data_IF_426594047960
#
_entry.id   IF_426594047960
#
_cell.length_a   1.000
_cell.length_b   1.000
_cell.length_c   1.000
_cell.angle_alpha   90.00
_cell.angle_beta   90.00
_cell.angle_gamma   90.00
#
_symmetry.space_group_name_H-M   'P 1'
#
loop_
_entity.id
_entity.type
_entity.pdbx_description
1 polymer ?
#
# COMPACT_ATOMS: atom_id res chain seq x y z
N UNK A 1 -57.37 51.64 -34.94
CA UNK A 1 -56.10 52.24 -35.79
C UNK A 1 -57.25 52.92 -37.15
N UNK A 2 -56.82 53.28 -38.25
CA UNK A 2 -57.09 53.82 -39.26
C UNK A 2 -56.82 52.62 -39.94
N UNK A 3 -57.80 52.32 -40.39
CA UNK A 3 -57.28 50.72 -41.51
C UNK A 3 -58.44 51.34 -42.82
N UNK A 4 -57.75 51.62 -43.54
CA UNK A 4 -58.93 51.92 -44.93
C UNK A 4 -59.48 50.42 -45.92
N UNK A 5 -60.45 50.50 -45.33
CA UNK A 5 -61.43 49.61 -46.49
C UNK A 5 -61.21 49.92 -48.36
N UNK A 6 -61.40 48.66 -48.94
CA UNK A 6 -61.01 49.27 -50.05
C UNK A 6 -62.69 50.28 -50.65
N UNK A 7 -63.13 50.66 -50.13
CA UNK A 7 -64.22 51.57 -50.36
C UNK A 7 -64.15 52.90 -50.05
N UNK A 8 -63.05 53.48 -49.98
CA UNK A 8 -62.71 54.61 -49.58
C UNK A 8 -63.37 55.39 -48.48
N UNK A 9 -63.98 54.65 -47.39
CA UNK A 9 -64.37 55.09 -46.16
C UNK A 9 -63.26 54.71 -45.16
N UNK A 10 -63.66 56.02 -44.46
CA UNK A 10 -62.36 56.02 -42.96
C UNK A 10 -63.32 55.24 -41.77
N UNK A 11 -63.05 54.20 -41.47
CA UNK A 11 -63.16 53.43 -40.64
C UNK A 11 -62.78 53.42 -39.08
N UNK A 12 -63.15 54.34 -38.39
CA UNK A 12 -62.72 54.35 -37.11
C UNK A 12 -62.96 52.79 -36.24
N UNK A 13 -62.10 51.92 -36.48
CA UNK A 13 -62.02 50.66 -35.48
C UNK A 13 -61.33 51.20 -34.30
N UNK A 14 -62.34 51.31 -33.54
CA UNK A 14 -61.67 51.88 -31.81
C UNK A 14 -61.32 50.05 -31.31
N UNK A 15 -59.99 49.72 -30.83
CA UNK A 15 -59.81 48.22 -30.58
C UNK A 15 -60.27 48.40 -29.42
N UNK A 16 -61.17 48.47 -28.96
CA UNK A 16 -61.92 48.07 -27.64
C UNK A 16 -61.34 46.42 -26.77
N UNK A 17 -61.54 46.54 -25.90
CA UNK A 17 -61.23 45.79 -24.93
C UNK A 17 -62.60 44.66 -25.52
N UNK A 18 -62.52 43.23 -26.03
CA UNK A 18 -63.01 42.15 -26.43
C UNK A 18 -64.06 41.75 -25.08
N UNK A 19 -63.13 41.69 -24.13
CA UNK A 19 -63.30 40.58 -22.80
C UNK A 19 -62.34 41.32 -21.49
N UNK A 20 -63.48 41.73 -20.52
CA UNK A 20 -61.92 41.63 -19.44
C UNK A 20 -62.15 40.41 -18.20
N UNK A 21 -60.96 39.93 -18.10
CA UNK A 21 -60.78 38.81 -17.12
C UNK A 21 -60.71 39.18 -15.49
N UNK A 22 -62.18 38.92 -14.83
CA UNK A 22 -61.85 39.36 -13.58
C UNK A 22 -61.59 38.38 -12.59
N UNK A 23 -60.66 38.82 -11.60
CA UNK A 23 -60.77 37.76 -10.62
C UNK A 23 -59.49 37.76 -9.57
N UNK A 24 -58.32 38.63 -10.29
CA UNK A 24 -56.77 38.98 -9.24
C UNK A 24 -57.55 39.69 -8.55
N UNK A 25 -56.77 39.71 -7.20
CA UNK A 25 -57.36 40.81 -6.17
C UNK A 25 -56.06 42.04 -6.10
N UNK A 26 -54.93 41.78 -6.77
CA UNK A 26 -54.23 42.74 -6.98
C UNK A 26 -53.38 42.61 -8.12
N UNK A 27 -52.47 43.41 -8.98
CA UNK A 27 -51.65 44.12 -10.23
C UNK A 27 -51.76 42.74 -10.96
N UNK A 28 -52.05 42.49 -11.87
CA UNK A 28 -51.41 41.32 -13.07
C UNK A 28 -50.35 41.89 -13.56
N UNK A 29 -48.93 41.35 -12.89
CA UNK A 29 -47.89 41.17 -13.48
C UNK A 29 -47.54 40.62 -14.64
N UNK A 30 -47.70 39.86 -15.26
CA UNK A 30 -47.20 38.94 -16.21
C UNK A 30 -48.16 38.05 -16.96
N UNK A 31 -48.52 38.10 -18.45
CA UNK A 31 -49.42 36.99 -18.99
C UNK A 31 -48.50 36.37 -19.87
N UNK A 32 -48.92 34.99 -19.75
CA UNK A 32 -48.30 33.88 -20.77
C UNK A 32 -49.25 33.36 -21.98
N UNK A 33 -49.07 33.00 -22.78
CA UNK A 33 -49.83 32.23 -23.90
C UNK A 33 -49.62 31.11 -23.75
N UNK A 34 -51.01 29.98 -23.57
CA UNK A 34 -50.98 28.57 -23.38
C UNK A 34 -50.60 28.21 -24.48
N UNK A 35 -50.05 27.18 -24.94
CA UNK A 35 -50.04 26.72 -26.34
C UNK A 35 -51.16 25.67 -26.31
N UNK A 36 -51.99 25.49 -27.49
CA UNK A 36 -52.75 24.44 -28.06
C UNK A 36 -52.36 23.22 -28.38
N UNK A 37 -52.59 22.19 -27.53
CA UNK A 37 -51.94 20.89 -28.23
C UNK A 37 -51.88 20.71 -29.57
N UNK A 38 -51.60 20.17 -29.96
CA UNK A 38 -51.04 20.04 -31.92
C UNK A 38 -52.04 19.21 -32.21
N UNK A 39 -52.81 17.76 -31.32
CA UNK A 39 -53.52 17.15 -31.63
C UNK A 39 -55.20 17.62 -31.24
N UNK A 40 -55.43 18.91 -31.09
CA UNK A 40 -56.44 19.33 -30.49
C UNK A 40 -56.19 21.01 -30.73
N UNK A 41 -56.60 21.31 -32.71
CA UNK A 41 -56.89 23.26 -33.22
C UNK A 41 -57.67 23.85 -32.71
N UNK A 42 -58.70 22.97 -32.53
CA UNK A 42 -60.19 23.42 -31.83
C UNK A 42 -60.31 24.00 -30.45
N UNK A 43 -59.30 23.27 -29.48
CA UNK A 43 -59.10 23.90 -27.78
C UNK A 43 -59.27 24.73 -27.73
N UNK A 44 -60.20 25.41 -27.10
CA UNK A 44 -60.36 26.96 -25.86
C UNK A 44 -58.65 27.12 -26.06
N UNK A 45 -58.23 29.03 -26.26
CA UNK A 45 -57.09 29.46 -25.91
C UNK A 45 -57.30 29.73 -24.55
N UNK A 46 -56.07 29.59 -23.83
CA UNK A 46 -55.16 29.37 -22.49
C UNK A 46 -54.52 30.42 -22.41
N UNK A 47 -54.70 31.18 -21.13
CA UNK A 47 -53.59 32.39 -21.13
C UNK A 47 -53.39 31.97 -19.53
N UNK A 48 -52.44 31.85 -19.20
CA UNK A 48 -51.50 32.07 -17.99
C UNK A 48 -51.38 33.64 -17.40
N UNK A 49 -51.97 33.96 -16.42
CA UNK A 49 -51.72 35.37 -15.63
C UNK A 49 -51.12 34.86 -14.09
N UNK A 50 -49.66 35.81 -13.85
CA UNK A 50 -49.25 36.09 -12.87
C UNK A 50 -49.76 37.33 -12.30
N UNK A 51 -49.96 37.16 -10.91
CA UNK A 51 -50.27 38.56 -10.10
C UNK A 51 -49.78 39.16 -8.51
N UNK A 52 -49.54 40.00 -8.28
CA UNK A 52 -49.20 40.28 -7.05
C UNK A 52 -49.68 39.92 -5.72
N UNK A 53 -51.11 39.35 -6.45
CA UNK A 53 -51.81 38.34 -4.86
C UNK A 53 -51.01 37.40 -4.62
N UNK A 54 -49.96 36.72 -5.57
CA UNK A 54 -49.53 35.81 -5.28
C UNK A 54 -49.79 34.23 -6.23
N UNK A 55 -51.17 34.51 -6.51
CA UNK A 55 -52.00 33.52 -7.24
C UNK A 55 -51.18 33.55 -8.73
N UNK A 56 -51.02 32.18 -9.29
CA UNK A 56 -51.59 32.13 -10.57
C UNK A 56 -52.64 31.61 -11.07
N UNK A 57 -53.08 32.22 -12.00
CA UNK A 57 -54.42 31.55 -12.91
C UNK A 57 -54.63 31.46 -14.51
N UNK A 58 -55.09 30.44 -14.43
CA UNK A 58 -55.14 30.11 -16.15
C UNK A 58 -56.26 30.01 -16.44
N UNK A 59 -56.76 31.03 -17.48
CA UNK A 59 -58.33 31.09 -17.95
C UNK A 59 -58.21 30.72 -19.28
N UNK A 60 -59.81 30.40 -19.59
CA UNK A 60 -60.13 29.86 -20.97
C UNK A 60 -60.68 31.56 -21.81
N UNK A 61 -59.91 31.89 -22.94
CA UNK A 61 -60.59 32.75 -23.61
C UNK A 61 -61.73 33.04 -24.30
N UNK A 62 -62.70 31.55 -24.39
CA UNK A 62 -63.54 31.57 -25.05
C UNK A 62 -65.27 32.22 -23.72
N UNK A 63 -65.07 31.86 -22.76
CA UNK A 63 -65.91 31.57 -21.37
C UNK A 63 -65.31 32.75 -20.88
N UNK A 64 -64.09 33.72 -21.10
CA UNK A 64 -63.56 33.85 -20.00
C UNK A 64 -63.44 33.74 -18.45
N UNK A 65 -64.19 32.54 -17.95
CA UNK A 65 -63.52 31.75 -16.31
C UNK A 65 -62.47 31.31 -16.38
N UNK A 66 -61.74 31.50 -15.25
CA UNK A 66 -60.52 30.76 -14.74
C UNK A 66 -60.84 29.26 -14.46
N UNK A 67 -60.00 28.69 -14.85
CA UNK A 67 -59.73 27.04 -15.19
C UNK A 67 -58.90 27.00 -13.77
N UNK A 68 -58.00 27.42 -13.58
CA UNK A 68 -56.61 27.29 -12.45
C UNK A 68 -56.29 28.12 -11.73
N UNK A 69 -56.13 27.88 -10.41
CA UNK A 69 -55.60 28.65 -9.47
C UNK A 69 -54.52 28.08 -8.61
N UNK A 70 -53.48 28.32 -8.49
CA UNK A 70 -52.03 27.95 -8.13
C UNK A 70 -51.55 29.01 -6.94
N UNK A 71 -51.09 29.16 -5.69
CA UNK A 71 -50.59 29.85 -5.00
C UNK A 71 -48.92 29.97 -4.78
N UNK A 72 -47.93 31.29 -5.72
CA UNK A 72 -47.04 30.72 -5.15
C UNK A 72 -46.38 31.01 -3.66
N UNK A 73 -47.23 31.78 -2.96
CA UNK A 73 -46.97 31.85 -1.55
C UNK A 73 -45.80 33.58 -1.34
N UNK A 74 -45.85 34.33 -2.42
CA UNK A 74 -45.63 35.37 -2.61
C UNK A 74 -46.08 36.31 -3.46
N UNK A 75 -45.80 37.56 -3.93
CA UNK A 75 -46.53 38.85 -5.12
C UNK A 75 -45.54 37.79 -6.22
N UNK A 76 -45.89 37.60 -6.80
CA UNK A 76 -45.46 36.58 -8.88
C UNK A 76 -44.97 38.23 -9.45
N UNK A 77 -44.10 37.96 -10.03
CA UNK A 77 -43.22 38.98 -10.52
C UNK A 77 -43.39 38.83 -12.24
N UNK A 78 -43.37 37.53 -12.52
CA UNK A 78 -43.31 36.84 -14.19
C UNK A 78 -44.08 35.77 -14.12
N UNK A 79 -44.37 35.32 -15.13
CA UNK A 79 -44.72 33.56 -15.34
C UNK A 79 -44.58 33.20 -17.20
N UNK A 80 -44.22 31.74 -17.05
CA UNK A 80 -43.71 31.60 -18.57
C UNK A 80 -44.27 30.60 -18.29
N UNK A 81 -44.96 29.98 -20.22
CA UNK A 81 -45.51 28.50 -20.04
C UNK A 81 -44.37 28.04 -21.36
N UNK A 82 -43.71 26.85 -21.03
CA UNK A 82 -42.83 26.03 -22.10
C UNK A 82 -43.81 25.72 -23.70
N UNK A 83 -42.85 25.34 -24.41
CA UNK A 83 -43.24 25.51 -25.52
C UNK A 83 -44.18 24.19 -25.59
N UNK A 84 -43.99 23.06 -25.19
CA UNK A 84 -44.79 22.35 -25.52
C UNK A 84 -45.75 22.25 -24.53
N UNK A 85 -46.52 22.91 -23.65
CA UNK A 85 -47.74 23.50 -22.67
C UNK A 85 -47.74 22.81 -21.57
N UNK A 86 -46.50 22.07 -21.95
CA UNK A 86 -46.74 20.82 -20.63
C UNK A 86 -46.54 21.25 -18.46
N UNK A 87 -45.48 22.34 -19.31
CA UNK A 87 -44.86 23.20 -17.87
C UNK A 87 -45.26 24.61 -17.58
N UNK A 88 -45.15 25.12 -17.04
CA UNK A 88 -45.35 26.75 -17.00
C UNK A 88 -44.26 26.66 -15.06
N UNK A 89 -44.11 27.87 -15.31
CA UNK A 89 -43.00 28.88 -14.05
C UNK A 89 -43.26 29.87 -13.96
N UNK A 90 -43.02 30.28 -12.65
CA UNK A 90 -43.47 31.43 -12.08
C UNK A 90 -41.82 32.23 -11.04
N UNK A 91 -41.88 33.39 -11.37
CA UNK A 91 -40.93 33.67 -10.72
C UNK A 91 -41.61 34.88 -9.55
N UNK A 92 -41.01 34.64 -8.28
CA UNK A 92 -41.54 35.61 -7.13
C UNK A 92 -40.80 36.68 -6.37
N UNK A 93 -41.29 37.58 -5.74
CA UNK A 93 -40.16 38.54 -5.04
C UNK A 93 -39.76 37.84 -3.85
N UNK A 94 -40.14 36.62 -3.41
CA UNK A 94 -39.87 35.87 -2.03
C UNK A 94 -37.94 35.44 -2.82
N UNK A 95 -37.72 35.35 -4.15
CA UNK A 95 -36.39 35.38 -4.75
C UNK A 95 -36.48 33.76 -4.68
N UNK A 96 -37.52 33.21 -5.07
CA UNK A 96 -37.67 31.61 -6.04
C UNK A 96 -38.31 31.72 -7.10
N UNK A 97 -37.82 30.79 -7.64
CA UNK A 97 -39.05 30.27 -8.85
C UNK A 97 -39.49 29.33 -8.44
N UNK A 98 -40.63 28.96 -9.26
CA UNK A 98 -40.91 27.90 -9.20
C UNK A 98 -41.54 26.56 -10.58
N UNK A 99 -41.17 25.84 -10.92
CA UNK A 99 -41.83 24.80 -12.04
C UNK A 99 -42.95 23.89 -11.46
N UNK A 100 -43.80 24.37 -12.19
CA UNK A 100 -44.82 23.56 -12.47
C UNK A 100 -45.41 22.63 -13.56
N UNK A 101 -46.32 21.28 -13.26
CA UNK A 101 -46.54 20.89 -14.11
C UNK A 101 -47.95 21.04 -14.42
N UNK A 102 -48.58 21.06 -16.35
CA UNK A 102 -49.57 21.68 -16.61
C UNK A 102 -50.79 20.49 -16.52
N UNK A 103 -50.44 19.22 -16.38
CA UNK A 103 -51.35 18.64 -16.27
C UNK A 103 -52.04 18.35 -15.09
N UNK A 104 -50.95 18.19 -13.82
CA UNK A 104 -51.55 18.66 -12.68
C UNK A 104 -51.06 18.83 -11.32
N UNK A 105 -51.08 19.86 -12.02
CA UNK A 105 -50.69 21.31 -10.99
C UNK A 105 -49.74 21.06 -9.82
N UNK A 106 -48.73 19.98 -9.83
CA UNK A 106 -47.55 19.73 -9.09
C UNK A 106 -46.67 20.58 -9.49
N UNK A 107 -45.81 21.07 -8.10
CA UNK A 107 -44.58 21.55 -8.05
C UNK A 107 -43.42 20.64 -8.32
N UNK A 108 -43.31 21.13 -9.22
CA UNK A 108 -41.80 19.92 -9.84
C UNK A 108 -40.17 20.30 -9.26
N UNK A 109 -40.09 21.72 -9.28
CA UNK A 109 -39.19 21.92 -9.10
C UNK A 109 -39.35 23.71 -8.10
N UNK A 110 -38.73 23.81 -6.94
CA UNK A 110 -38.27 25.15 -6.61
C UNK A 110 -36.68 26.03 -6.70
N UNK A 111 -36.27 26.60 -7.51
CA UNK A 111 -35.05 27.80 -8.17
C UNK A 111 -34.86 28.37 -6.41
N UNK A 112 -33.96 28.61 -6.28
CA UNK A 112 -33.51 29.27 -5.55
C UNK A 112 -32.14 29.83 -5.24
N UNK A 113 -32.04 31.40 -4.95
CA UNK A 113 -29.92 31.93 -4.92
C UNK A 113 -29.54 31.96 -6.11
N UNK A 114 -28.39 32.49 -5.57
CA UNK A 114 -27.41 32.26 -6.30
C UNK A 114 -26.22 31.41 -6.61
N UNK A 115 -26.53 30.96 -7.71
CA UNK A 115 -26.21 29.65 -8.22
C UNK A 115 -24.03 29.76 -7.88
N UNK A 116 -23.91 30.93 -7.97
CA UNK A 116 -22.41 31.15 -7.92
C UNK A 116 -22.07 30.85 -6.30
N UNK A 117 -22.68 31.47 -5.28
CA UNK A 117 -22.97 31.54 -3.66
C UNK A 117 -23.37 30.06 -3.19
N UNK A 118 -24.21 29.55 -4.11
CA UNK A 118 -24.16 27.95 -3.82
C UNK A 118 -22.84 27.21 -4.20
N UNK A 119 -22.05 27.38 -5.54
CA UNK A 119 -20.92 27.06 -5.61
C UNK A 119 -19.77 26.91 -4.27
N UNK A 120 -19.77 27.50 -3.71
CA UNK A 120 -19.15 27.35 -2.62
C UNK A 120 -19.46 26.66 -1.28
N UNK A 121 -20.51 27.01 -1.31
CA UNK A 121 -21.16 25.90 -0.03
C UNK A 121 -20.94 24.26 -0.86
N UNK A 122 -21.30 24.09 -2.15
CA UNK A 122 -21.31 22.90 -2.57
C UNK A 122 -19.93 22.76 -2.20
N UNK A 123 -18.54 23.40 -2.47
CA UNK A 123 -17.39 23.17 -2.36
C UNK A 123 -16.75 22.66 -0.98
N UNK A 124 -17.19 23.55 -0.13
CA UNK A 124 -17.01 23.31 1.56
C UNK A 124 -17.46 22.15 1.71
N UNK A 125 -18.95 21.81 1.31
CA UNK A 125 -19.49 20.41 1.50
C UNK A 125 -18.45 19.08 1.08
N UNK A 126 -17.91 19.31 -0.30
CA UNK A 126 -17.23 18.31 -1.19
C UNK A 126 -16.15 17.96 -0.20
N UNK A 127 -15.48 19.35 0.22
CA UNK A 127 -14.39 19.23 1.12
C UNK A 127 -14.72 18.56 2.32
N UNK A 128 -15.68 18.83 3.29
CA UNK A 128 -16.25 18.04 4.47
C UNK A 128 -16.50 16.87 3.88
N UNK A 129 -16.65 16.23 3.15
CA UNK A 129 -17.49 14.78 2.84
C UNK A 129 -15.66 13.86 2.90
N UNK A 130 -14.73 14.72 1.81
CA UNK A 130 -13.34 13.89 1.48
C UNK A 130 -12.97 14.05 2.97
N UNK A 131 -12.78 15.22 3.91
CA UNK A 131 -12.17 14.82 5.29
C UNK A 131 -12.64 14.09 6.33
N UNK A 132 -13.69 13.99 6.06
CA UNK A 132 -14.89 12.81 6.95
C UNK A 132 -14.93 11.40 6.53
N UNK A 133 -14.52 10.96 4.99
CA UNK A 133 -14.68 9.86 4.50
C UNK A 133 -12.69 9.33 4.72
N UNK A 134 -11.98 10.62 4.80
CA UNK A 134 -10.26 10.40 5.40
C UNK A 134 -10.11 10.09 6.98
N UNK A 135 -11.22 10.81 7.97
CA UNK A 135 -11.09 10.79 9.00
C UNK A 135 -11.45 9.54 9.37
N UNK A 136 -11.96 8.73 8.61
CA UNK A 136 -13.08 7.64 8.83
C UNK A 136 -11.66 6.46 8.73
N UNK A 137 -11.39 6.73 7.28
CA UNK A 137 -10.12 5.83 7.26
C UNK A 137 -9.00 5.62 8.35
N UNK A 138 -8.57 6.78 8.37
CA UNK A 138 -7.62 6.77 9.34
C UNK A 138 -8.18 6.20 11.13
N UNK A 139 -9.36 6.53 11.36
CA UNK A 139 -9.84 6.11 12.60
C UNK A 139 -10.13 4.46 12.40
N UNK A 140 -10.14 4.17 11.25
CA UNK A 140 -9.98 2.18 11.18
C UNK A 140 -8.20 2.11 11.35
N UNK A 141 -7.68 2.47 10.42
CA UNK A 141 -6.01 2.09 10.38
C UNK A 141 -5.29 2.55 11.90
N UNK A 142 -5.82 3.36 12.89
CA UNK A 142 -5.18 3.60 14.16
C UNK A 142 -6.18 2.30 14.77
N UNK A 143 -6.97 1.78 14.70
CA UNK A 143 -7.71 0.73 15.61
C UNK A 143 -7.03 -0.57 15.15
N UNK A 144 -6.64 -0.67 14.02
CA UNK A 144 -5.59 -1.60 13.89
C UNK A 144 -4.67 -1.67 14.05
N UNK A 145 -3.56 -0.80 13.87
CA UNK A 145 -2.40 0.09 14.56
C UNK A 145 -1.90 -0.61 15.95
N UNK A 146 -3.08 -0.21 16.86
CA UNK A 146 -3.42 -0.21 18.50
C UNK A 146 -3.65 -1.51 18.94
N UNK A 147 -4.31 -2.32 17.65
CA UNK A 147 -4.51 -3.59 18.12
C UNK A 147 -2.61 -4.56 17.47
N UNK A 148 -2.10 -4.19 16.52
CA UNK A 148 -0.91 -4.90 16.26
C UNK A 148 0.13 -4.64 16.98
N UNK A 149 0.25 -3.38 17.81
CA UNK A 149 1.24 -3.15 18.50
C UNK A 149 1.22 -4.41 19.64
N UNK A 150 0.71 -4.61 20.42
CA UNK A 150 1.11 -6.21 21.57
C UNK A 150 1.15 -6.87 20.65
N UNK A 151 0.51 -7.52 19.39
CA UNK A 151 1.49 -8.85 18.41
C UNK A 151 2.86 -8.28 18.18
N UNK A 152 3.30 -7.22 17.76
CA UNK A 152 4.30 -7.15 17.49
C UNK A 152 5.22 -7.08 18.51
N UNK A 153 5.26 -6.73 19.96
CA UNK A 153 5.27 -6.48 20.84
C UNK A 153 6.01 -7.93 21.55
N UNK A 154 4.72 -8.71 21.36
CA UNK A 154 5.19 -9.93 21.78
C UNK A 154 5.84 -10.57 20.49
N UNK A 155 5.69 -10.65 19.28
CA UNK A 155 6.70 -11.32 18.49
C UNK A 155 8.21 -10.56 18.72
N UNK A 156 8.52 -9.66 18.89
CA UNK A 156 9.93 -9.15 19.01
C UNK A 156 10.20 -9.86 20.23
N UNK A 157 9.81 -9.50 20.93
CA UNK A 157 9.74 -10.54 23.16
C UNK A 157 10.68 -12.31 22.33
N UNK A 158 9.80 -12.61 21.97
CA UNK A 158 10.02 -14.25 21.33
C UNK A 158 10.93 -14.21 21.07
N UNK A 159 11.66 -13.25 19.45
CA UNK A 159 12.56 -13.36 18.95
C UNK A 159 13.57 -13.11 19.25
N UNK A 160 13.78 -12.43 20.66
CA UNK A 160 14.73 -12.32 21.40
C UNK A 160 15.15 -12.97 22.27
N UNK A 161 14.26 -13.73 22.77
CA UNK A 161 14.48 -15.22 23.70
C UNK A 161 15.20 -16.18 22.99
N UNK A 162 14.59 -16.45 21.55
CA UNK A 162 15.16 -17.52 20.96
C UNK A 162 16.55 -17.18 19.72
N UNK A 163 16.94 -16.02 20.14
CA UNK A 163 18.60 -15.50 20.26
C UNK A 163 19.59 -15.82 20.99
N UNK A 164 18.90 -15.01 22.54
CA UNK A 164 19.58 -15.49 23.59
C UNK A 164 19.82 -17.09 24.01
N UNK A 165 18.81 -17.93 23.32
CA UNK A 165 18.64 -19.36 23.49
C UNK A 165 19.94 -20.13 22.16
N UNK A 166 20.11 -19.14 21.28
CA UNK A 166 20.84 -19.74 20.13
C UNK A 166 22.70 -19.20 20.18
N UNK A 167 22.02 -18.10 20.93
CA UNK A 167 23.52 -17.45 21.55
C UNK A 167 24.69 -18.75 22.39
N UNK A 168 23.04 -18.61 23.38
CA UNK A 168 24.35 -19.64 24.54
C UNK A 168 24.18 -21.35 24.05
N UNK A 169 23.41 -21.98 22.96
CA UNK A 169 24.03 -22.90 22.24
C UNK A 169 24.98 -22.83 21.66
N UNK A 170 25.18 -21.86 20.78
CA UNK A 170 26.34 -21.48 20.06
C UNK A 170 28.16 -21.95 20.87
N UNK A 171 27.53 -21.27 22.09
CA UNK A 171 28.55 -20.98 23.31
C UNK A 171 29.05 -22.71 23.78
N UNK A 172 28.03 -23.23 23.80
CA UNK A 172 28.20 -24.97 24.62
C UNK A 172 28.77 -25.34 23.35
N UNK A 173 28.43 -25.76 22.83
CA UNK A 173 29.12 -25.94 21.22
C UNK A 173 30.30 -26.03 21.34
N UNK A 174 30.70 -24.54 20.74
CA UNK A 174 32.52 -23.86 21.65
C UNK A 174 33.29 -24.37 22.07
N UNK A 175 32.54 -24.58 23.55
CA UNK A 175 33.15 -25.35 24.90
C UNK A 175 33.20 -26.92 24.03
N UNK A 176 32.57 -27.78 24.07
CA UNK A 176 32.42 -28.70 23.62
C UNK A 176 33.64 -29.32 22.36
N UNK A 177 33.39 -28.33 21.35
CA UNK A 177 34.27 -28.77 20.34
C UNK A 177 35.93 -28.51 21.17
N UNK A 178 36.52 -27.60 21.64
CA UNK A 178 37.21 -27.09 22.65
C UNK A 178 37.75 -28.62 23.28
N UNK A 179 37.18 -29.23 24.12
CA UNK A 179 37.29 -30.56 24.86
C UNK A 179 37.50 -31.45 24.51
N UNK A 180 37.02 -31.71 23.06
CA UNK A 180 37.19 -32.77 22.36
C UNK A 180 38.55 -32.58 21.07
N UNK A 181 38.82 -31.75 21.03
CA UNK A 181 40.10 -31.15 20.02
C UNK A 181 41.66 -31.35 21.30
N UNK A 182 41.19 -30.68 22.17
CA UNK A 182 42.23 -31.11 23.48
C UNK A 182 42.34 -32.38 23.29
N UNK A 183 41.40 -33.19 23.77
CA UNK A 183 41.62 -34.60 23.48
C UNK A 183 42.15 -35.30 22.36
N UNK A 184 41.80 -34.81 21.39
CA UNK A 184 42.43 -35.33 20.42
C UNK A 184 43.78 -35.32 19.93
N UNK A 185 44.38 -33.99 20.20
CA UNK A 185 45.47 -33.51 20.17
C UNK A 185 46.53 -34.67 21.20
N UNK A 186 45.79 -34.46 22.78
CA UNK A 186 46.60 -35.36 23.67
C UNK A 186 46.61 -36.54 23.34
N UNK A 187 45.64 -37.55 22.48
CA UNK A 187 45.88 -38.63 21.95
C UNK A 187 47.08 -38.63 20.79
N UNK A 188 46.97 -37.65 20.08
CA UNK A 188 47.86 -37.71 18.51
C UNK A 188 49.60 -37.61 19.37
N UNK A 189 49.47 -37.10 20.37
CA UNK A 189 50.49 -37.12 21.02
C UNK A 189 51.31 -38.24 21.78
N UNK A 190 50.61 -38.55 22.48
CA UNK A 190 50.67 -40.39 23.30
C UNK A 190 51.10 -41.27 21.86
N UNK A 191 50.27 -41.04 20.63
CA UNK A 191 50.70 -42.14 19.54
C UNK A 191 51.57 -42.02 19.10
N UNK A 192 52.23 -40.36 18.84
CA UNK A 192 53.60 -40.00 18.46
C UNK A 192 54.48 -40.57 19.85
N UNK A 193 54.56 -40.42 20.87
CA UNK A 193 55.56 -40.85 21.92
C UNK A 193 55.70 -42.09 21.99
N UNK A 194 54.39 -42.96 22.15
CA UNK A 194 54.44 -44.45 22.07
C UNK A 194 55.13 -45.22 20.70
N UNK A 195 55.06 -44.62 19.24
CA UNK A 195 55.73 -45.17 18.14
C UNK A 195 57.34 -44.27 18.02
N UNK A 196 57.91 -43.42 18.80
CA UNK A 196 59.12 -43.28 19.12
C UNK A 196 59.47 -44.18 20.11
N UNK A 197 58.64 -44.98 21.25
CA UNK A 197 59.47 -45.85 22.04
C UNK A 197 59.66 -47.06 21.35
N UNK A 198 58.38 -47.20 20.54
CA UNK A 198 58.22 -48.77 19.64
C UNK A 198 59.87 -48.79 18.68
N UNK A 199 60.26 -47.89 17.98
CA UNK A 199 60.72 -47.37 17.29
C UNK A 199 62.42 -48.03 17.69
N UNK A 200 62.64 -47.03 19.24
CA UNK A 200 63.92 -47.66 20.22
C UNK A 200 64.11 -49.25 20.22
N UNK A 201 62.59 -49.63 21.02
CA UNK A 201 62.89 -50.68 21.65
C UNK A 201 62.91 -51.79 20.05
N UNK A 202 62.64 -51.50 18.64
CA UNK A 202 63.14 -52.45 17.65
C UNK A 202 64.08 -52.07 17.16
N UNK A 203 64.96 -50.78 17.42
CA UNK A 203 66.55 -50.72 17.19
C UNK A 203 67.28 -51.76 17.88
N UNK A 204 67.06 -51.67 19.23
CA UNK A 204 67.88 -52.27 20.25
C UNK A 204 67.32 -54.24 20.08
N UNK A 205 66.36 -54.63 19.90
CA UNK A 205 66.43 -55.66 19.35
C UNK A 205 66.90 -56.17 18.04
N UNK A 206 67.14 -55.03 16.88
CA UNK A 206 67.77 -55.74 15.78
C UNK A 206 69.71 -55.47 16.39
N UNK A 207 69.71 -54.76 17.10
CA UNK A 207 71.51 -54.57 18.13
C UNK A 207 71.53 -56.40 18.39
N UNK A 208 70.50 -56.60 19.59
CA UNK A 208 70.70 -57.97 20.29
C UNK A 208 70.79 -59.30 18.97
N UNK A 209 69.74 -59.40 18.11
CA UNK A 209 69.86 -59.89 16.79
C UNK A 209 71.20 -60.42 16.22
N UNK A 210 71.60 -58.77 15.95
CA UNK A 210 73.09 -58.77 15.53
C UNK A 210 74.34 -59.43 16.27
N UNK A 211 74.26 -58.86 17.88
CA UNK A 211 75.19 -59.91 18.90
C UNK A 211 74.76 -61.22 18.78
N UNK A 212 73.78 -61.68 18.68
CA UNK A 212 73.53 -63.14 19.13
C UNK A 212 73.92 -64.16 17.44
N UNK A 213 73.92 -63.32 16.53
CA UNK A 213 74.54 -63.71 15.29
C UNK A 213 76.30 -63.80 14.91
N UNK A 214 77.20 -62.33 15.89
CA UNK A 214 78.10 -62.59 16.11
C UNK A 214 78.84 -63.32 16.84
N UNK A 215 77.55 -63.85 18.16
CA UNK A 215 78.15 -65.04 18.84
C UNK A 215 77.79 -66.50 18.44
N UNK A 216 77.15 -66.50 17.54
CA UNK A 216 76.81 -67.98 17.00
C UNK A 216 77.83 -68.25 16.34
N UNK A 217 78.34 -67.29 15.51
CA UNK A 217 79.25 -67.26 14.50
C UNK A 217 81.20 -67.59 15.35
N UNK A 218 80.95 -66.64 16.19
CA UNK A 218 82.03 -66.94 17.20
C UNK A 218 82.44 -68.47 18.08
N UNK A 219 81.14 -68.83 18.47
CA UNK A 219 80.89 -70.73 19.10
C UNK A 219 81.12 -71.34 17.65
N UNK A 220 80.72 -71.29 16.79
CA UNK A 220 81.21 -72.38 15.08
C UNK A 220 81.85 -72.35 15.38
N UNK A 221 83.50 -71.10 14.97
CA UNK A 221 84.55 -70.67 14.81
C UNK A 221 85.22 -71.58 15.89
N UNK A 222 85.17 -71.18 17.43
CA UNK A 222 85.58 -71.81 18.25
C UNK A 222 85.42 -74.15 18.65
N UNK A 223 84.62 -74.23 18.05
CA UNK A 223 84.08 -75.76 17.78
C UNK A 223 84.81 -75.89 16.77
N UNK A 224 85.22 -75.21 15.62
CA UNK A 224 85.79 -75.96 14.40
C UNK A 224 87.13 -75.44 14.81
N UNK A 225 88.14 -74.95 15.58
CA UNK A 225 89.16 -74.68 16.36
C UNK A 225 90.12 -76.10 16.90
N UNK A 226 88.28 -76.15 18.26
CA UNK A 226 88.80 -77.66 18.40
C UNK A 226 88.51 -78.40 18.17
N UNK A 227 87.74 -78.92 16.88
CA UNK A 227 87.90 -80.00 16.23
C UNK A 227 88.83 -80.25 15.42
N UNK A 228 89.69 -79.27 15.20
CA UNK A 228 91.20 -79.42 14.42
C UNK A 228 92.23 -79.90 15.73
N UNK A 229 92.17 -78.91 16.53
CA UNK A 229 93.26 -79.02 17.43
C UNK A 229 92.94 -80.76 18.77
N UNK A 230 91.80 -81.11 18.32
CA UNK A 230 91.81 -82.69 18.79
C UNK A 230 92.30 -83.66 17.52
N UNK A 231 91.75 -83.26 16.46
CA UNK A 231 92.55 -84.02 15.43
C UNK A 231 94.26 -84.10 15.31
N UNK A 232 94.68 -82.75 15.75
CA UNK A 232 96.39 -82.54 15.96
C UNK A 232 96.61 -83.51 17.04
N UNK A 233 96.12 -83.33 18.12
CA UNK A 233 96.55 -84.05 19.42
C UNK A 233 96.45 -85.96 19.35
N UNK A 234 95.33 -86.31 18.29
CA UNK A 234 95.17 -87.56 18.23
C UNK A 234 96.02 -87.96 17.07
N UNK A 235 97.24 -86.86 15.88
CA UNK A 235 98.07 -87.28 15.48
C UNK A 235 99.54 -87.47 16.16
N UNK A 236 100.04 -86.91 17.46
CA UNK A 236 100.78 -86.71 18.04
C UNK A 236 100.44 -86.59 19.49
N UNK A 237 100.39 -88.01 20.50
CA UNK A 237 99.78 -88.08 21.62
C UNK A 237 100.72 -87.06 22.53
N UNK A 238 102.13 -86.90 22.37
CA UNK A 238 102.76 -86.89 23.67
C UNK A 238 103.69 -85.36 23.36
N UNK A 239 102.57 -84.40 22.43
CA UNK A 239 102.93 -82.82 22.31
C UNK A 239 102.21 -82.16 23.69
N UNK A 240 103.01 -82.09 24.46
CA UNK A 240 102.77 -81.13 25.52
C UNK A 240 101.89 -79.58 25.08
N UNK A 241 102.29 -79.19 23.93
CA UNK A 241 101.68 -77.77 23.50
C UNK A 241 100.34 -78.36 22.71
N UNK A 242 100.30 -79.57 22.69
CA UNK A 242 98.97 -79.51 21.36
C UNK A 242 98.19 -80.18 22.48
N UNK A 243 98.18 -81.09 23.48
CA UNK A 243 97.36 -81.28 24.77
C UNK A 243 96.79 -80.05 25.04
N UNK A 244 97.05 -78.76 25.08
CA UNK A 244 96.88 -77.30 26.17
C UNK A 244 96.46 -76.71 25.10
N UNK A 245 96.75 -76.73 23.82
CA UNK A 245 96.12 -75.68 22.47
C UNK A 245 94.62 -76.90 22.52
N UNK A 246 94.52 -77.88 23.03
CA UNK A 246 92.81 -78.70 23.23
C UNK A 246 91.81 -77.97 24.13
N UNK A 247 93.23 -78.14 25.65
CA UNK A 247 92.31 -77.41 26.54
C UNK A 247 92.04 -75.73 26.34
N UNK A 248 93.04 -74.99 25.72
CA UNK A 248 92.67 -73.50 25.57
C UNK A 248 91.37 -73.58 24.44
N UNK A 249 91.66 -74.60 23.47
CA UNK A 249 89.93 -74.60 22.70
C UNK A 249 89.02 -75.15 23.32
N UNK A 250 89.10 -75.61 24.19
CA UNK A 250 87.60 -76.44 24.72
C UNK A 250 87.43 -75.16 25.63
N UNK A 251 88.13 -74.61 26.61
CA UNK A 251 87.92 -73.00 27.36
C UNK A 251 86.96 -72.41 26.08
N UNK A 252 87.48 -71.90 25.43
CA UNK A 252 87.14 -70.96 24.63
C UNK A 252 85.57 -71.50 24.08
N UNK A 253 86.02 -72.80 23.46
CA UNK A 253 83.87 -73.32 23.41
C UNK A 253 83.44 -72.90 24.14
N UNK A 254 83.71 -73.21 25.71
CA UNK A 254 82.76 -73.03 27.01
C UNK A 254 82.19 -71.34 27.07
N UNK A 255 83.55 -70.83 27.43
CA UNK A 255 83.22 -69.28 26.98
C UNK A 255 82.94 -68.74 25.87
N UNK A 256 82.55 -69.19 24.94
CA UNK A 256 81.52 -68.59 23.56
C UNK A 256 80.12 -69.47 23.75
N UNK A 257 79.84 -70.72 24.36
CA UNK A 257 78.63 -70.77 24.97
C UNK A 257 78.29 -70.19 26.14
N UNK A 258 78.91 -69.70 26.85
CA UNK A 258 78.17 -69.02 28.01
C UNK A 258 77.65 -67.62 27.70
N UNK A 259 78.79 -66.84 26.87
CA UNK A 259 78.45 -65.74 26.10
C UNK A 259 77.25 -65.53 25.14
N UNK A 260 77.29 -67.02 24.72
CA UNK A 260 75.87 -67.23 23.53
C UNK A 260 74.46 -67.38 24.46
N UNK A 261 74.49 -68.18 25.58
CA UNK A 261 73.92 -67.88 26.25
C UNK A 261 73.26 -66.88 26.73
N UNK A 262 73.85 -65.85 27.50
CA UNK A 262 73.16 -64.73 27.99
C UNK A 262 73.25 -63.53 26.53
N UNK A 263 73.66 -63.56 25.82
CA UNK A 263 72.93 -62.62 24.42
C UNK A 263 71.56 -63.06 24.17
N UNK A 264 71.38 -64.55 23.74
CA UNK A 264 70.15 -65.37 23.98
C UNK A 264 69.01 -64.78 24.85
N UNK A 265 69.40 -64.87 25.74
CA UNK A 265 68.85 -64.06 27.10
C UNK A 265 68.46 -62.36 26.74
N UNK A 266 68.97 -62.01 26.42
CA UNK A 266 68.85 -60.30 26.19
C UNK A 266 68.43 -59.99 24.90
N UNK A 267 68.74 -61.02 24.01
CA UNK A 267 67.62 -60.73 22.67
C UNK A 267 66.34 -61.54 22.95
N UNK A 268 65.78 -62.29 23.86
CA UNK A 268 64.30 -62.68 24.05
C UNK A 268 63.96 -61.73 25.01
N UNK A 269 64.55 -60.92 25.65
CA UNK A 269 63.86 -59.76 26.79
C UNK A 269 63.90 -58.35 26.10
N UNK A 270 64.78 -58.16 24.78
CA UNK A 270 64.61 -56.87 23.57
C UNK A 270 63.52 -57.31 22.71
N UNK A 271 63.13 -58.80 22.32
CA UNK A 271 62.39 -59.16 21.47
C UNK A 271 60.94 -59.05 21.87
N UNK A 272 60.71 -59.07 23.58
CA UNK A 272 59.56 -59.21 24.57
C UNK A 272 58.99 -57.45 24.25
N UNK A 273 60.09 -56.47 24.48
CA UNK A 273 60.32 -54.95 24.78
C UNK A 273 59.63 -54.53 23.84
N UNK A 274 60.20 -55.25 22.21
CA UNK A 274 59.79 -54.86 20.87
C UNK A 274 58.66 -54.64 20.88
N UNK A 275 57.89 -56.04 21.10
CA UNK A 275 56.38 -56.15 20.55
C UNK A 275 55.79 -55.97 21.65
N UNK A 276 56.00 -55.42 23.14
CA UNK A 276 54.93 -54.79 24.01
C UNK A 276 55.17 -53.31 23.43
N UNK A 277 56.29 -52.27 23.09
CA UNK A 277 56.24 -51.10 22.57
C UNK A 277 55.38 -51.23 21.17
N UNK A 278 55.42 -52.35 20.50
CA UNK A 278 54.86 -52.38 19.09
C UNK A 278 53.52 -52.26 19.23
N UNK A 279 53.16 -52.91 20.51
CA UNK A 279 51.44 -53.19 20.47
C UNK A 279 50.97 -52.26 21.31
N UNK A 280 51.53 -51.52 22.43
CA UNK A 280 50.99 -50.06 23.09
C UNK A 280 51.55 -49.03 21.24
N UNK A 281 51.78 -49.25 20.75
CA UNK A 281 51.92 -48.08 19.51
C UNK A 281 50.71 -48.21 18.61
N UNK A 282 50.34 -49.45 18.22
CA UNK A 282 49.35 -49.71 17.29
C UNK A 282 48.03 -49.38 18.29
N UNK A 283 47.69 -49.64 20.14
CA UNK A 283 46.71 -49.00 20.61
C UNK A 283 46.58 -47.70 20.99
N UNK A 284 48.03 -46.51 21.12
CA UNK A 284 47.80 -45.58 20.80
C UNK A 284 47.47 -45.02 19.78
N UNK A 285 47.95 -45.38 18.50
CA UNK A 285 47.50 -44.65 17.26
C UNK A 285 46.15 -45.21 17.05
N UNK A 286 45.27 -46.52 17.01
CA UNK A 286 43.86 -46.85 17.08
C UNK A 286 43.11 -45.86 18.08
N UNK A 287 43.20 -45.27 19.04
CA UNK A 287 42.62 -43.95 20.07
C UNK A 287 42.87 -42.68 19.50
N UNK A 288 44.04 -42.23 18.97
CA UNK A 288 44.19 -41.14 18.32
C UNK A 288 43.11 -41.10 16.83
N UNK A 289 42.89 -42.22 16.10
CA UNK A 289 42.19 -41.87 14.87
C UNK A 289 40.89 -41.98 15.34
N UNK A 290 40.47 -43.06 16.56
CA UNK A 290 39.14 -43.14 17.26
C UNK A 290 38.82 -41.44 17.30
N UNK A 291 39.34 -40.55 17.58
CA UNK A 291 38.90 -39.09 18.26
C UNK A 291 38.79 -38.51 16.99
N UNK A 292 38.84 -38.76 15.52
CA UNK A 292 38.69 -37.51 14.47
C UNK A 292 37.24 -37.90 14.24
N UNK A 293 36.25 -39.01 15.23
CA UNK A 293 34.73 -38.40 14.51
C UNK A 293 34.25 -38.11 15.66
N UNK A 294 34.43 -38.20 16.87
CA UNK A 294 33.87 -36.91 17.71
C UNK A 294 34.40 -35.69 17.48
N UNK A 295 35.40 -35.31 16.92
CA UNK A 295 35.87 -33.78 16.64
C UNK A 295 35.07 -33.59 15.52
N UNK A 296 34.86 -34.53 14.27
CA UNK A 296 34.28 -34.63 13.53
C UNK A 296 32.78 -34.10 13.55
N UNK A 297 32.20 -34.60 14.81
CA UNK A 297 30.65 -34.69 15.11
C UNK A 297 30.52 -33.11 15.54
N UNK A 298 31.34 -32.95 16.73
CA UNK A 298 31.57 -31.79 17.96
C UNK A 298 31.80 -30.59 16.69
N UNK A 299 32.25 -30.43 15.62
CA UNK A 299 32.53 -29.73 14.73
C UNK A 299 31.17 -29.72 13.50
N UNK A 300 30.45 -30.15 13.43
CA UNK A 300 29.32 -30.28 12.68
C UNK A 300 28.08 -29.56 13.47
N UNK A 301 27.98 -30.35 15.06
CA UNK A 301 27.23 -29.50 15.95
C UNK A 301 27.10 -28.20 16.12
N UNK A 302 28.90 -27.65 15.74
CA UNK A 302 28.89 -25.95 16.25
C UNK A 302 28.50 -25.48 14.72
N UNK A 303 29.16 -25.73 13.72
CA UNK A 303 28.10 -25.36 12.33
C UNK A 303 26.81 -25.13 12.24
N UNK A 304 26.36 -26.45 12.86
CA UNK A 304 24.37 -26.14 12.76
C UNK A 304 23.88 -25.39 13.68
N UNK A 305 24.75 -25.24 14.83
CA UNK A 305 24.06 -23.95 16.12
C UNK A 305 24.60 -22.97 15.30
N UNK A 306 25.72 -22.68 14.87
CA UNK A 306 25.95 -21.07 14.51
C UNK A 306 24.69 -20.88 13.42
N UNK A 307 24.49 -21.79 12.66
CA UNK A 307 23.49 -21.39 10.97
C UNK A 307 22.12 -20.80 12.00
N UNK A 308 21.93 -21.80 12.83
CA UNK A 308 20.56 -21.78 13.70
C UNK A 308 20.71 -20.15 14.46
N UNK A 309 21.84 -19.55 15.10
CA UNK A 309 22.21 -18.57 15.87
C UNK A 309 21.85 -17.31 14.60
N UNK A 310 23.01 -17.42 13.43
CA UNK A 310 22.65 -16.43 12.38
C UNK A 310 20.97 -16.49 11.85
N UNK A 311 20.34 -17.28 11.71
CA UNK A 311 18.68 -17.19 11.26
C UNK A 311 17.89 -16.51 12.72
N UNK A 312 18.20 -17.04 13.85
CA UNK A 312 17.66 -16.40 15.13
C UNK A 312 18.02 -15.05 15.35
N UNK A 313 19.68 -14.54 14.75
CA UNK A 313 19.02 -12.93 14.72
C UNK A 313 18.40 -12.31 13.67
N UNK A 314 18.53 -12.69 12.50
CA UNK A 314 17.64 -12.09 11.09
C UNK A 314 16.49 -12.10 12.11
N UNK A 315 15.43 -12.89 12.05
CA UNK A 315 14.21 -13.05 12.80
C UNK A 315 14.64 -11.68 14.09
N UNK A 316 15.01 -11.48 14.96
CA UNK A 316 14.87 -10.67 16.07
C UNK A 316 14.92 -9.72 15.62
N UNK A 317 15.97 -9.12 14.10
CA UNK A 317 16.39 -7.92 13.81
C UNK A 317 14.99 -7.28 12.67
N UNK A 318 14.73 -8.07 12.44
CA UNK A 318 13.13 -8.16 11.43
C UNK A 318 12.04 -7.77 12.44
N UNK A 319 11.73 -8.88 13.67
CA UNK A 319 10.69 -7.80 14.28
C UNK A 319 10.84 -6.95 15.13
N UNK A 320 12.20 -6.42 15.47
CA UNK A 320 12.62 -4.87 16.30
C UNK A 320 12.14 -3.53 15.07
N UNK A 321 12.18 -3.92 14.09
CA UNK A 321 12.35 -3.38 13.01
C UNK A 321 10.75 -3.13 12.81
N UNK A 322 10.07 -4.00 13.17
CA UNK A 322 8.29 -4.25 12.55
C UNK A 322 7.79 -3.43 13.82
N UNK A 323 8.34 -3.39 15.54
CA UNK A 323 7.97 -3.40 16.70
C UNK A 323 8.36 -1.96 16.35
N UNK A 324 9.38 -1.23 16.22
CA UNK A 324 9.53 0.20 15.89
C UNK A 324 8.42 1.18 14.47
N UNK A 325 8.55 0.33 13.73
CA UNK A 325 7.57 0.88 12.89
C UNK A 325 6.37 1.08 13.33
N UNK A 326 5.85 -0.30 13.97
CA UNK A 326 4.22 -0.05 14.52
C UNK A 326 4.38 0.88 15.59
N UNK A 327 5.43 1.34 16.51
CA UNK A 327 5.59 2.27 17.79
C UNK A 327 5.35 3.49 17.52
N UNK A 328 5.76 3.62 16.25
CA UNK A 328 6.00 5.09 15.87
C UNK A 328 4.51 5.05 14.92
N UNK A 329 3.81 4.54 14.51
CA UNK A 329 2.76 4.40 13.79
C UNK A 329 1.64 5.11 14.77
N UNK A 330 1.32 4.75 15.31
CA UNK A 330 0.06 5.09 16.64
C UNK A 330 0.11 6.72 17.07
N UNK A 331 1.43 7.24 17.35
CA UNK A 331 1.37 8.32 17.62
C UNK A 331 0.98 9.19 16.26
N UNK A 332 1.84 8.97 15.35
CA UNK A 332 1.03 9.56 14.05
C UNK A 332 0.27 9.72 13.32
N UNK A 333 -0.52 8.35 13.32
CA UNK A 333 -2.33 8.21 13.20
C UNK A 333 -3.27 9.22 14.50
N UNK A 334 -2.90 9.18 15.53
CA UNK A 334 -3.57 10.40 16.73
C UNK A 334 -3.58 11.35 16.40
N UNK A 335 -2.41 11.82 15.80
CA UNK A 335 -1.62 13.21 15.83
C UNK A 335 -3.03 13.93 13.90
N UNK A 336 -2.88 12.47 13.58
CA UNK A 336 -3.25 13.22 12.21
C UNK A 336 -4.82 12.74 12.33
N UNK A 337 -5.55 11.96 13.17
CA UNK A 337 -7.05 12.32 13.69
C UNK A 337 -7.13 14.00 14.41
N UNK A 338 -6.34 13.94 15.01
CA UNK A 338 -6.39 15.12 15.55
C UNK A 338 -6.75 16.79 14.39
N UNK A 339 -5.64 16.46 13.55
CA UNK A 339 -5.95 17.40 13.14
C UNK A 339 -6.91 17.37 11.76
N UNK A 340 -7.27 16.10 11.57
CA UNK A 340 -8.56 15.93 10.64
C UNK A 340 -9.78 16.44 11.58
N UNK A 341 -9.81 16.21 13.15
CA UNK A 341 -11.09 16.90 13.89
C UNK A 341 -11.00 18.75 13.56
N UNK A 342 -10.03 18.69 13.72
CA UNK A 342 -10.15 19.98 14.01
C UNK A 342 -10.48 21.04 12.41
N UNK A 343 -9.79 20.28 11.24
CA UNK A 343 -10.22 20.82 10.18
C UNK A 343 -11.83 20.30 9.56
N UNK A 344 -12.61 19.43 10.15
CA UNK A 344 -14.05 19.23 10.31
C UNK A 344 -14.57 20.24 11.15
N UNK A 345 -14.34 20.86 12.41
CA UNK A 345 -14.93 21.58 13.18
C UNK A 345 -15.00 23.20 12.35
N UNK A 346 -13.78 23.29 11.67
CA UNK A 346 -13.43 24.88 10.50
C UNK A 346 -14.17 24.45 9.34
N UNK A 347 -14.35 23.45 8.66
CA UNK A 347 -15.46 23.62 7.66
C UNK A 347 -17.04 23.52 8.25
N UNK A 348 -17.18 22.88 9.11
CA UNK A 348 -18.69 23.04 9.97
C UNK A 348 -18.68 24.55 9.73
N UNK A 349 -17.89 25.14 10.44
CA UNK A 349 -17.99 26.88 10.70
C UNK A 349 -17.86 27.57 9.45
N UNK A 350 -17.27 27.26 8.49
CA UNK A 350 -17.23 27.99 7.16
C UNK A 350 -18.40 27.89 5.97
N UNK A 351 -18.96 26.32 6.02
CA UNK A 351 -19.97 25.94 5.68
C UNK A 351 -21.58 26.23 6.24
N UNK A 352 -21.42 26.91 7.40
CA UNK A 352 -22.94 27.40 7.74
C UNK A 352 -22.21 28.76 7.66
N UNK A 353 -21.34 29.53 7.64
CA UNK A 353 -21.28 30.79 7.30
C UNK A 353 -21.41 31.39 5.76
N UNK A 354 -20.93 30.04 4.69
CA UNK A 354 -21.31 29.76 3.47
C UNK A 354 -23.12 29.97 3.01
N UNK A 355 -23.66 29.35 3.64
CA UNK A 355 -24.69 28.82 3.66
C UNK A 355 -25.75 29.80 4.15
N UNK A 356 -25.43 30.85 5.26
CA UNK A 356 -25.80 31.94 5.75
C UNK A 356 -25.51 33.09 4.88
N UNK A 357 -24.59 33.30 4.18
CA UNK A 357 -24.31 34.28 2.66
C UNK A 357 -24.62 34.01 1.78
N UNK A 358 -24.95 32.56 1.28
CA UNK A 358 -25.86 32.60 0.30
C UNK A 358 -27.27 33.10 0.43
N UNK A 359 -27.59 32.81 1.32
CA UNK A 359 -29.17 33.12 1.78
C UNK A 359 -29.28 34.44 2.20
N UNK A 360 -27.98 35.34 2.83
CA UNK A 360 -28.43 36.43 2.48
C UNK A 360 -28.34 37.28 1.14
N UNK A 361 -26.90 36.64 0.36
CA UNK A 361 -27.51 37.07 -1.20
C UNK A 361 -28.29 37.03 -2.02
N UNK A 362 -29.98 36.10 -1.32
CA UNK A 362 -31.23 36.07 -2.14
C UNK A 362 -31.44 37.40 -2.60
N UNK A 363 -31.93 37.53 -3.76
CA UNK A 363 -32.74 38.68 -4.04
C UNK A 363 -34.07 38.53 -5.72
N UNK A 364 -34.89 38.99 -5.50
CA UNK A 364 -36.24 39.03 -6.19
C UNK A 364 -35.38 38.28 -7.36
N UNK A 365 -36.47 37.20 -7.98
CA UNK A 365 -36.35 36.99 -9.35
C UNK A 365 -37.59 37.61 -10.04
N UNK A 366 -37.33 38.52 -11.11
CA UNK A 366 -38.48 39.25 -11.80
C UNK A 366 -38.28 38.79 -12.79
N UNK A 367 -38.26 38.12 -13.70
CA UNK A 367 -37.99 37.60 -15.35
C UNK A 367 -37.89 35.91 -15.31
N UNK A 368 -38.93 35.30 -16.23
CA UNK A 368 -38.55 33.74 -16.52
C UNK A 368 -39.01 34.04 -17.80
N UNK A 369 -38.40 32.38 -18.43
CA UNK A 369 -38.30 32.65 -19.68
C UNK A 369 -38.12 30.93 -20.54
N UNK A 370 -38.67 30.17 -21.02
CA UNK A 370 -38.44 28.82 -21.55
C UNK A 370 -37.71 29.20 -23.11
N UNK A 371 -36.88 27.93 -22.75
CA UNK A 371 -36.66 27.92 -24.16
C UNK A 371 -37.39 27.43 -25.43
N UNK A 372 -37.14 27.69 -26.65
CA UNK A 372 -38.27 27.04 -27.22
C UNK A 372 -38.27 25.39 -27.76
N UNK A 373 -37.86 24.67 -27.28
CA UNK A 373 -37.54 23.20 -27.35
C UNK A 373 -38.24 22.96 -25.83
N UNK A 374 -38.25 23.37 -24.91
CA UNK A 374 -39.38 23.51 -23.31
C UNK A 374 -37.60 22.33 -22.77
N UNK A 375 -36.81 22.59 -23.19
CA UNK A 375 -35.70 22.03 -22.09
C UNK A 375 -34.76 22.49 -21.35
N UNK A 376 -34.93 24.06 -21.40
CA UNK A 376 -34.50 24.94 -20.65
C UNK A 376 -34.95 26.25 -20.08
N UNK A 377 -34.91 26.50 -18.74
CA UNK A 377 -35.34 27.59 -18.43
C UNK A 377 -34.55 28.52 -17.78
N UNK A 378 -34.61 29.92 -17.95
CA UNK A 378 -34.07 30.94 -18.08
C UNK A 378 -34.81 31.88 -16.92
N UNK A 379 -33.97 32.05 -15.39
CA UNK A 379 -34.61 33.43 -14.87
C UNK A 379 -33.49 34.34 -14.39
N UNK A 380 -34.22 35.09 -13.91
CA UNK A 380 -33.18 36.78 -14.17
C UNK A 380 -33.77 37.65 -13.06
N UNK A 381 -33.09 38.31 -12.56
CA UNK A 381 -33.78 39.22 -11.51
C UNK A 381 -32.31 40.15 -10.75
N UNK A 382 -32.61 41.01 -9.59
CA UNK A 382 -32.16 42.14 -8.75
C UNK A 382 -30.34 41.58 -8.63
N UNK A 383 -30.09 40.55 -9.10
CA UNK A 383 -29.06 40.11 -8.79
C UNK A 383 -27.91 40.47 -10.19
N UNK A 384 -28.66 40.87 -11.40
CA UNK A 384 -27.99 41.38 -12.24
C UNK A 384 -27.63 40.04 -13.08
N UNK A 385 -27.46 39.09 -13.06
CA UNK A 385 -27.44 37.70 -13.21
C UNK A 385 -28.02 36.62 -13.97
N UNK A 386 -28.33 35.95 -14.81
CA UNK A 386 -29.34 34.95 -15.36
C UNK A 386 -28.82 33.32 -15.29
N UNK A 387 -29.17 32.93 -14.30
CA UNK A 387 -29.21 31.27 -14.26
C UNK A 387 -30.16 30.96 -14.97
N UNK A 388 -29.60 29.66 -15.49
CA UNK A 388 -30.48 28.34 -16.11
C UNK A 388 -30.37 26.97 -15.70
N UNK A 389 -31.50 26.63 -15.70
CA UNK A 389 -32.20 25.56 -15.44
C UNK A 389 -32.88 23.83 -15.93
N UNK A 390 -32.50 23.39 -15.85
CA UNK A 390 -32.87 22.03 -16.53
C UNK A 390 -34.36 22.03 -16.51
N UNK A 391 -35.73 21.98 -17.18
CA UNK A 391 -36.62 22.16 -17.44
C UNK A 391 -37.55 21.13 -16.58
N UNK A 392 -36.90 20.10 -16.87
CA UNK A 392 -37.72 19.14 -16.62
C UNK A 392 -37.26 18.56 -14.87
N UNK A 393 -36.32 19.37 -14.52
CA UNK A 393 -35.73 18.70 -12.91
C UNK A 393 -35.74 19.78 -12.43
N UNK A 394 -35.56 21.33 -12.84
CA UNK A 394 -35.10 22.08 -12.12
C UNK A 394 -33.52 22.18 -11.65
N UNK A 395 -32.69 21.28 -12.13
CA UNK A 395 -31.45 21.54 -11.76
C UNK A 395 -31.07 22.51 -12.26
N UNK A 396 -29.60 23.25 -11.84
CA UNK A 396 -28.66 24.29 -12.44
C UNK A 396 -28.11 23.36 -13.33
N UNK A 397 -27.76 24.71 -14.23
CA UNK A 397 -27.35 24.32 -15.51
C UNK A 397 -26.04 25.29 -15.69
N UNK A 398 -26.13 26.98 -15.63
CA UNK A 398 -25.46 27.19 -15.69
C UNK A 398 -25.62 28.83 -15.64
N UNK A 399 -24.67 29.78 -15.43
CA UNK A 399 -24.90 31.27 -15.09
C UNK A 399 -24.47 32.19 -15.98
N UNK A 400 -24.96 33.53 -16.27
CA UNK A 400 -24.57 33.91 -17.01
C UNK A 400 -24.20 36.09 -16.52
N UNK A 401 -23.12 35.83 -16.66
CA UNK A 401 -22.35 37.19 -15.87
C UNK A 401 -22.46 38.15 -16.59
N UNK A 402 -22.84 39.61 -15.80
CA UNK A 402 -22.27 40.49 -16.60
C UNK A 402 -23.08 42.08 -16.88
N UNK A 403 -23.88 42.20 -16.57
CA UNK A 403 -25.43 43.26 -16.03
C UNK A 403 -24.69 43.44 -14.91
N UNK A 404 -25.14 45.02 -14.92
CA UNK A 404 -24.56 45.87 -13.56
C UNK A 404 -26.08 46.32 -12.60
N UNK A 405 -27.20 45.93 -13.44
CA UNK A 405 -28.10 46.25 -12.85
C UNK A 405 -29.01 45.23 -13.17
N UNK A 406 -30.22 44.84 -11.98
CA UNK A 406 -31.59 44.34 -12.35
C UNK A 406 -31.99 43.40 -13.64
N UNK A 407 -31.68 42.56 -14.06
CA UNK A 407 -32.53 41.98 -15.12
C UNK A 407 -34.04 41.99 -15.07
N UNK A 408 -34.68 42.77 -15.79
CA UNK A 408 -35.99 42.88 -15.65
C UNK A 408 -36.86 41.89 -17.07
N UNK A 409 -36.20 41.65 -18.46
CA UNK A 409 -36.46 40.71 -19.16
C UNK A 409 -35.71 39.53 -19.71
N UNK A 410 -36.13 38.49 -20.09
CA UNK A 410 -35.42 37.34 -20.58
C UNK A 410 -36.15 37.29 -21.86
N UNK A 411 -35.66 36.31 -22.66
CA UNK A 411 -35.99 35.96 -23.98
C UNK A 411 -35.76 35.10 -24.42
N UNK A 412 -35.67 33.19 -24.73
CA UNK A 412 -34.73 32.90 -25.19
C UNK A 412 -35.22 33.31 -27.12
N UNK A 413 -34.27 33.66 -28.00
CA UNK A 413 -33.89 33.50 -29.29
C UNK A 413 -34.22 31.97 -30.09
N UNK A 414 -33.27 30.93 -29.63
CA UNK A 414 -33.58 29.51 -30.00
C UNK A 414 -33.38 28.93 -28.93
N UNK A 415 -32.44 27.75 -28.80
CA UNK A 415 -32.58 26.38 -27.69
C UNK A 415 -30.95 27.02 -27.07
N UNK A 416 -30.21 27.52 -27.60
CA UNK A 416 -28.69 27.95 -27.24
C UNK A 416 -28.71 29.61 -26.91
N UNK A 417 -29.71 30.49 -27.11
CA UNK A 417 -29.59 31.51 -26.78
C UNK A 417 -30.60 32.54 -26.39
N UNK A 418 -29.95 33.54 -25.17
CA UNK A 418 -30.56 33.95 -24.24
C UNK A 418 -30.78 35.48 -24.31
N UNK A 419 -31.79 36.58 -24.30
CA UNK A 419 -31.67 37.52 -24.77
C UNK A 419 -32.04 38.55 -23.40
N UNK A 420 -31.22 39.04 -22.77
CA UNK A 420 -31.33 39.92 -21.64
C UNK A 420 -31.98 41.16 -21.57
N UNK A 421 -33.18 42.30 -21.02
CA UNK A 421 -32.94 43.68 -20.86
C UNK A 421 -32.88 43.84 -19.40
N UNK A 422 -31.92 44.99 -19.06
CA UNK A 422 -31.14 44.89 -17.62
C UNK A 422 -31.82 46.52 -17.86
N UNK A 423 -31.92 47.07 -16.41
CA UNK A 423 -32.13 47.83 -15.61
C UNK A 423 -30.59 49.23 -15.59
N UNK A 424 -29.35 48.30 -16.02
CA UNK A 424 -28.25 49.15 -16.23
C UNK A 424 -28.87 49.87 -17.65
N UNK A 425 -29.67 49.89 -18.52
CA UNK A 425 -30.05 50.27 -20.11
C UNK A 425 -29.72 50.13 -20.91
N UNK A 426 -29.03 48.35 -20.48
CA UNK A 426 -28.06 47.73 -22.03
C UNK A 426 -29.49 46.09 -22.18
N UNK A 427 -29.05 46.08 -23.30
CA UNK A 427 -29.54 44.28 -23.77
C UNK A 427 -28.31 43.84 -23.71
N UNK A 428 -28.18 42.56 -23.38
CA UNK A 428 -27.18 41.23 -23.55
C UNK A 428 -27.89 40.28 -24.08
N UNK A 429 -26.86 39.10 -24.81
CA UNK A 429 -27.27 38.27 -25.45
C UNK A 429 -26.24 37.43 -25.12
N UNK A 430 -26.78 36.21 -24.81
CA UNK A 430 -25.82 35.29 -24.66
C UNK A 430 -25.88 33.83 -25.19
N UNK A 431 -24.60 33.51 -25.49
CA UNK A 431 -24.61 31.93 -26.15
C UNK A 431 -24.27 31.02 -25.03
N UNK A 432 -25.11 29.89 -25.03
CA UNK A 432 -25.29 29.08 -24.00
C UNK A 432 -24.32 27.84 -24.02
N UNK A 433 -24.16 27.92 -25.74
CA UNK A 433 -23.06 26.61 -26.09
C UNK A 433 -22.36 27.72 -27.20
N UNK A 434 -21.11 28.25 -26.22
CA UNK A 434 -20.48 28.98 -27.06
C UNK A 434 -19.51 27.67 -28.18
N UNK A 435 -19.43 27.66 -29.46
CA UNK A 435 -18.56 27.11 -29.79
C UNK A 435 -17.67 26.99 -29.38
N UNK A 436 -16.93 25.38 -28.49
CA UNK A 436 -15.53 25.83 -28.01
C UNK A 436 -14.33 25.69 -29.34
N UNK A 437 -13.90 26.18 -29.43
CA UNK A 437 -13.22 25.84 -30.15
C UNK A 437 -11.78 25.17 -29.14
N UNK A 438 -10.89 23.83 -29.71
CA UNK A 438 -9.51 23.30 -28.65
C UNK A 438 -8.61 24.02 -29.26
N UNK A 439 -8.24 25.31 -28.61
CA UNK A 439 -6.84 26.21 -28.68
C UNK A 439 -5.69 25.22 -28.83
N UNK A 440 -5.74 24.85 -27.73
CA UNK A 440 -4.52 23.22 -27.72
C UNK A 440 -4.47 22.05 -26.87
N UNK A 441 -4.25 20.63 -26.55
CA UNK A 441 -4.30 20.13 -25.71
C UNK A 441 -2.79 20.06 -25.06
N UNK A 442 -2.43 20.39 -23.94
CA UNK A 442 -1.72 20.09 -22.77
C UNK A 442 -1.04 19.10 -22.41
N UNK A 443 -0.34 18.14 -22.79
CA UNK A 443 0.16 17.08 -22.41
C UNK A 443 0.02 15.96 -23.31
N UNK A 444 0.37 14.60 -22.78
CA UNK A 444 0.22 13.07 -23.76
C UNK A 444 -1.03 12.65 -23.83
N UNK A 445 -1.54 12.02 -25.04
CA UNK A 445 -3.23 11.45 -25.44
C UNK A 445 -3.23 10.15 -24.14
N UNK A 446 -2.58 10.07 -23.16
CA UNK A 446 -2.17 8.76 -22.79
C UNK A 446 -2.37 9.04 -20.80
N UNK A 447 -2.59 10.22 -20.64
CA UNK A 447 -2.89 10.53 -19.13
C UNK A 447 -4.12 11.28 -19.15
N UNK A 448 -5.35 11.02 -18.51
CA UNK A 448 -6.61 11.22 -18.07
C UNK A 448 -6.08 12.92 -17.22
N UNK A 449 -5.29 13.36 -16.57
CA UNK A 449 -4.85 14.39 -15.75
C UNK A 449 -4.59 15.13 -16.34
N UNK A 450 -4.43 15.66 -17.94
CA UNK A 450 -4.01 16.45 -18.70
C UNK A 450 -5.68 17.89 -18.35
N UNK A 451 -5.18 18.87 -18.12
CA UNK A 451 -6.06 19.99 -18.33
C UNK A 451 -5.98 20.62 -19.92
N UNK A 452 -7.35 20.16 -20.65
CA UNK A 452 -8.15 20.78 -21.22
C UNK A 452 -7.90 22.22 -21.47
N UNK A 453 -7.62 23.43 -22.16
CA UNK A 453 -7.80 24.68 -22.57
C UNK A 453 -8.66 24.84 -23.39
N UNK A 454 -9.63 25.04 -23.15
CA UNK A 454 -10.99 25.49 -24.26
C UNK A 454 -11.21 26.75 -24.02
N UNK A 455 -11.03 27.40 -25.46
CA UNK A 455 -11.73 28.95 -25.80
C UNK A 455 -12.99 29.09 -26.40
N UNK A 456 -13.36 30.54 -26.32
CA UNK A 456 -14.74 30.45 -27.01
C UNK A 456 -14.33 30.50 -28.55
N UNK A 457 -14.81 30.03 -29.88
CA UNK A 457 -14.23 30.60 -30.89
C UNK A 457 -14.72 31.81 -31.56
#
# INVERSE_FOLDING_TARGET
LLTWSLDNRVQRDEVLADRQLAGHSQPVTSLATVPRPKDQPDAARRILSGSSDGTLREWDLNTGQATRQLNHGAPITDVAVSGDGQRFASTSANNTAKLWNAANNQQLAEMRGDLRALAEVARITRDKTAATAKQQATNTALAEAEKNLPVRTDAAKKAADALAAANQEVTAKQAALKTVADGKAAAEKLAIEAAAVAQKAALAKAGADEQVAQATLAKNTATETLSKAQSAVQADPNNAGLTQAVTRAQAAVTAADEKLKTMTADQAAKMKAATDASAAAADAASKAVAMNKPFLDANTALQTAETAQNAAAQVAAIADRELAEATALVPSLKAEVTALDQRLAKLETELTAAQQAAQAAEQPLRAVAFSPDSRQLATGGDMGVVHTWDAETGKAVASCVGHVGPIVSLAFRDADTILTGSSDKSAGMWNLNPGWMLERTIGSIDDPATLINRVPA
#
